data_IF_184440254555
#
_entry.id   IF_184440254555
#
_cell.length_a   1.000
_cell.length_b   1.000
_cell.length_c   1.000
_cell.angle_alpha   90.00
_cell.angle_beta   90.00
_cell.angle_gamma   90.00
#
_symmetry.space_group_name_H-M   'P 1'
#
loop_
_entity.id
_entity.type
_entity.pdbx_description
1 polymer ?
#
# COMPACT_ATOMS: atom_id res chain seq x y z
N UNK A 1 -0.92 0.67 -19.30
CA UNK A 1 -0.89 1.40 -18.02
C UNK A 1 -0.67 -0.15 -17.15
N UNK A 2 -0.10 0.06 -16.12
CA UNK A 2 0.47 -0.77 -15.38
C UNK A 2 -0.79 -1.15 -13.86
N UNK A 3 -0.43 -1.57 -13.15
CA UNK A 3 -0.94 -1.85 -11.30
C UNK A 3 -0.79 -1.41 -10.63
N UNK A 4 -1.50 -0.27 -9.44
CA UNK A 4 -0.78 0.05 -8.54
C UNK A 4 -1.30 -1.11 -7.58
N UNK A 5 -1.28 -1.18 -6.86
CA UNK A 5 -1.57 -1.94 -5.32
C UNK A 5 -1.02 -1.09 -3.82
N UNK A 6 -2.16 -0.44 -3.17
CA UNK A 6 -1.31 -0.29 -1.84
C UNK A 6 -2.64 -1.10 -0.57
N UNK A 7 -1.94 -1.25 0.21
CA UNK A 7 -3.10 -1.50 1.35
C UNK A 7 -4.18 0.02 1.68
N UNK A 8 -5.41 -0.87 1.74
CA UNK A 8 -6.69 -0.78 2.28
C UNK A 8 -6.69 -0.01 3.73
N UNK A 9 -6.68 1.05 3.89
CA UNK A 9 -5.99 1.27 5.91
C UNK A 9 -7.52 2.74 6.01
N UNK A 10 -7.79 2.63 7.11
CA UNK A 10 -8.74 3.16 7.80
C UNK A 10 -8.20 4.46 8.25
N UNK A 11 -9.02 5.81 7.72
CA UNK A 11 -8.10 7.04 8.11
C UNK A 11 -7.48 7.11 9.11
N UNK A 12 -7.63 6.72 10.09
CA UNK A 12 -7.22 7.41 11.81
C UNK A 12 -5.91 6.08 11.43
N UNK A 13 -5.51 5.06 10.57
CA UNK A 13 -5.01 3.81 11.19
C UNK A 13 -3.51 4.63 11.47
N UNK A 14 -2.68 4.50 12.43
CA UNK A 14 -1.46 4.96 12.82
C UNK A 14 -0.27 4.41 11.58
N UNK A 15 -0.56 3.81 10.93
CA UNK A 15 0.08 3.44 9.41
C UNK A 15 0.56 3.87 9.47
N UNK A 16 -0.86 4.75 8.40
CA UNK A 16 -0.46 6.33 7.65
C UNK A 16 0.45 7.41 7.77
N UNK A 17 1.04 7.45 8.94
CA UNK A 17 1.88 7.88 9.83
C UNK A 17 3.52 7.77 9.50
N UNK A 18 3.67 6.36 9.31
CA UNK A 18 5.26 5.59 8.66
C UNK A 18 5.48 5.77 7.34
N UNK A 19 6.54 5.85 7.52
CA UNK A 19 7.37 6.15 5.98
C UNK A 19 7.35 5.14 4.98
N UNK A 20 6.63 5.31 3.63
CA UNK A 20 6.18 4.26 3.05
C UNK A 20 6.93 3.74 1.71
N UNK A 21 7.24 2.88 1.32
CA UNK A 21 8.10 2.41 0.20
C UNK A 21 7.63 2.07 -1.20
N UNK A 22 7.90 2.17 -2.29
CA UNK A 22 7.28 1.87 -3.44
C UNK A 22 8.03 0.38 -3.76
N UNK A 23 7.95 -0.67 -4.12
CA UNK A 23 8.12 -1.53 -5.14
C UNK A 23 7.78 -1.90 -6.38
N UNK A 24 8.70 -1.69 -7.67
CA UNK A 24 8.57 -1.42 -8.83
C UNK A 24 8.88 -3.36 -9.22
N UNK A 25 7.52 -4.07 -9.97
CA UNK A 25 8.48 -5.40 -10.37
C UNK A 25 7.41 -5.35 -11.77
N UNK A 26 7.74 -6.46 -12.41
CA UNK A 26 7.12 -7.04 -13.66
C UNK A 26 5.93 -7.25 -13.39
N UNK A 27 4.77 -6.68 -14.05
CA UNK A 27 3.31 -7.14 -14.05
C UNK A 27 2.69 -8.65 -14.08
N UNK A 28 3.10 -9.47 -15.09
CA UNK A 28 3.34 -10.72 -15.39
C UNK A 28 4.47 -11.63 -15.76
N UNK A 29 4.31 -13.04 -15.40
CA UNK A 29 5.37 -14.31 -15.24
C UNK A 29 6.35 -14.18 -16.84
N UNK A 30 6.36 -13.21 -17.82
CA UNK A 30 6.86 -13.06 -18.76
C UNK A 30 8.41 -12.75 -18.89
N UNK A 31 8.16 -11.26 -17.87
CA UNK A 31 9.18 -10.84 -17.65
C UNK A 31 10.07 -11.12 -16.13
N UNK A 32 11.38 -11.35 -16.50
CA UNK A 32 11.91 -11.93 -15.12
C UNK A 32 13.23 -10.84 -15.02
N UNK A 33 12.67 -9.87 -14.35
CA UNK A 33 13.75 -8.49 -13.80
C UNK A 33 13.39 -8.56 -12.23
N UNK A 34 14.53 -7.96 -11.91
CA UNK A 34 14.48 -8.04 -9.95
C UNK A 34 13.81 -6.58 -9.68
N UNK A 35 12.91 -6.54 -8.74
CA UNK A 35 12.42 -5.58 -7.76
C UNK A 35 13.00 -4.73 -7.91
N UNK A 36 12.62 -3.15 -8.09
CA UNK A 36 13.35 -2.69 -7.51
C UNK A 36 12.39 -1.63 -6.20
N UNK A 37 13.51 -1.50 -5.06
CA UNK A 37 12.80 -0.66 -3.99
C UNK A 37 12.99 0.56 -3.82
N UNK A 38 12.23 1.82 -4.15
CA UNK A 38 12.26 3.44 -3.93
C UNK A 38 11.32 3.71 -2.70
N UNK A 39 12.10 4.87 -2.11
CA UNK A 39 12.17 5.76 -0.90
C UNK A 39 13.09 5.85 0.04
N UNK A 40 12.56 5.57 1.57
CA UNK A 40 11.23 5.86 2.10
C UNK A 40 10.66 7.44 1.68
N UNK A 41 9.53 7.56 1.28
CA UNK A 41 8.44 8.61 1.18
C UNK A 41 7.68 8.98 2.31
N UNK A 42 6.82 10.06 2.12
CA UNK A 42 5.52 10.38 2.76
C UNK A 42 4.42 9.75 1.95
N UNK A 43 3.39 9.13 2.83
CA UNK A 43 2.23 8.21 1.87
C UNK A 43 1.70 9.20 0.82
N UNK A 44 1.47 10.81 0.63
CA UNK A 44 0.88 11.06 -0.59
C UNK A 44 1.86 11.08 -1.34
N UNK A 45 3.23 11.34 -1.50
CA UNK A 45 4.66 11.23 -2.47
C UNK A 45 4.93 10.00 -3.15
N UNK A 46 4.35 8.45 -2.02
CA UNK A 46 4.67 7.74 -2.64
C UNK A 46 3.71 6.83 -3.66
N UNK A 47 1.90 7.46 -3.09
CA UNK A 47 1.39 6.78 -3.94
C UNK A 47 1.27 7.82 -5.07
N UNK A 48 1.20 9.14 -5.50
CA UNK A 48 1.79 10.14 -7.07
C UNK A 48 3.03 9.50 -7.39
N UNK A 49 4.24 9.62 -7.31
CA UNK A 49 5.25 8.72 -7.72
C UNK A 49 4.81 7.67 -8.28
N UNK A 50 4.17 6.66 -7.71
CA UNK A 50 3.85 5.23 -7.98
C UNK A 50 2.69 5.22 -9.18
N UNK A 51 1.66 5.82 -9.06
CA UNK A 51 0.84 6.36 -10.24
C UNK A 51 1.33 7.01 -11.12
N UNK A 52 1.88 8.15 -11.33
CA UNK A 52 2.75 8.65 -12.74
C UNK A 52 3.57 7.47 -13.24
N UNK A 53 4.37 6.92 -12.69
CA UNK A 53 5.00 5.28 -13.01
C UNK A 53 4.11 4.32 -14.12
N UNK A 54 2.83 3.96 -13.14
CA UNK A 54 1.99 3.12 -13.86
C UNK A 54 1.10 4.06 -14.95
N UNK A 55 1.00 4.79 -14.93
CA UNK A 55 0.37 5.56 -16.18
C UNK A 55 0.88 5.29 -17.56
N UNK A 56 2.94 5.45 -17.22
CA UNK A 56 3.65 5.41 -18.13
C UNK A 56 4.08 4.22 -19.12
N UNK A 57 3.57 2.88 -17.62
CA UNK A 57 4.50 2.07 -18.30
C UNK A 57 3.68 0.69 -17.34
N UNK A 58 4.35 -0.43 -18.26
CA UNK A 58 3.43 -1.72 -17.87
C UNK A 58 4.19 -2.73 -16.87
N UNK A 59 4.25 -2.48 -15.25
CA UNK A 59 4.38 -2.78 -14.43
C UNK A 59 3.85 -2.33 -13.14
N UNK A 60 3.96 -3.43 -12.17
CA UNK A 60 3.61 -3.21 -11.30
C UNK A 60 3.77 -2.33 -10.07
N UNK A 61 3.35 -1.29 -9.17
CA UNK A 61 3.74 -0.58 -8.33
C UNK A 61 3.07 -1.37 -6.88
N UNK A 62 3.70 -2.01 -5.84
CA UNK A 62 2.90 -2.20 -4.57
C UNK A 62 3.80 -0.92 -3.55
N UNK A 63 2.55 -0.02 -2.84
CA UNK A 63 3.07 1.05 -2.28
C UNK A 63 2.81 0.94 -0.79
N UNK A 64 3.19 0.37 0.17
CA UNK A 64 3.05 0.03 1.56
C UNK A 64 4.16 0.66 2.13
N UNK A 65 3.62 0.68 3.73
CA UNK A 65 4.24 1.41 4.96
C UNK A 65 5.78 0.27 5.14
N UNK A 66 6.76 1.59 5.66
CA UNK A 66 8.15 0.74 6.30
C UNK A 66 7.91 0.64 7.80
N UNK A 67 7.78 -0.16 8.50
CA UNK A 67 7.76 -0.73 9.75
C UNK A 67 9.53 -0.57 10.38
N UNK A 68 10.14 0.72 10.85
CA UNK A 68 11.37 1.07 11.39
C UNK A 68 11.48 0.04 12.78
N UNK A 69 11.62 -1.14 12.47
CA UNK A 69 12.03 -2.41 13.26
C UNK A 69 13.76 -1.63 13.70
N UNK A 70 13.67 -1.92 15.31
CA UNK A 70 15.22 -1.44 15.57
C UNK A 70 16.03 -2.27 15.89
N UNK A 71 15.30 -3.49 16.31
CA UNK A 71 15.88 -5.29 17.15
C UNK A 71 15.28 -6.48 16.17
N UNK A 72 15.99 -7.35 16.25
CA UNK A 72 15.87 -8.38 15.35
C UNK A 72 14.54 -9.02 16.36
N UNK A 73 13.99 -9.05 17.32
CA UNK A 73 12.83 -8.98 18.55
C UNK A 73 11.58 -8.43 18.20
N UNK A 74 11.80 -7.14 17.39
CA UNK A 74 10.77 -6.29 16.93
C UNK A 74 10.08 -6.97 15.73
N UNK A 75 10.96 -7.03 15.03
CA UNK A 75 11.03 -7.80 13.50
C UNK A 75 10.02 -8.88 13.47
N UNK A 76 10.44 -10.22 14.51
CA UNK A 76 9.99 -11.18 14.93
C UNK A 76 8.61 -11.17 15.51
N UNK A 77 8.26 -9.76 16.22
CA UNK A 77 7.27 -9.80 16.88
C UNK A 77 6.02 -8.85 15.59
N UNK A 78 6.96 -8.42 14.68
CA UNK A 78 5.68 -8.02 13.33
C UNK A 78 5.20 -9.08 12.58
N UNK A 79 6.34 -9.84 12.46
CA UNK A 79 6.38 -11.45 11.56
C UNK A 79 5.19 -12.24 12.22
N UNK A 80 4.71 -12.43 13.60
CA UNK A 80 4.19 -12.96 14.15
C UNK A 80 2.52 -12.23 14.42
N UNK A 81 2.50 -11.07 14.45
CA UNK A 81 1.10 -10.16 13.90
C UNK A 81 0.88 -10.31 13.07
N UNK A 82 1.65 -10.74 11.89
CA UNK A 82 1.35 -10.61 10.19
C UNK A 82 0.62 -11.90 10.20
N UNK A 83 1.57 -13.05 10.43
CA UNK A 83 0.87 -14.45 10.50
C UNK A 83 -0.55 -14.64 11.09
N UNK A 84 -0.74 -13.67 12.55
CA UNK A 84 -1.82 -13.57 13.07
C UNK A 84 -3.15 -13.41 12.23
N UNK A 85 -2.63 -11.88 11.38
CA UNK A 85 -3.72 -11.37 10.76
C UNK A 85 -4.23 -12.50 9.72
N UNK A 86 -3.14 -12.74 8.67
CA UNK A 86 -3.64 -13.78 7.74
C UNK A 86 -4.54 -15.14 8.26
N UNK A 87 -4.24 -15.23 9.52
CA UNK A 87 -5.02 -16.55 9.93
C UNK A 87 -6.57 -16.03 10.29
N UNK A 88 -6.55 -15.08 10.84
CA UNK A 88 -7.96 -14.39 10.76
C UNK A 88 -8.48 -13.70 9.44
N UNK A 89 -7.94 -12.91 8.70
CA UNK A 89 -8.63 -13.15 7.55
C UNK A 89 -8.82 -14.79 6.79
N UNK A 90 -8.68 -15.39 6.80
CA UNK A 90 -8.83 -16.65 6.03
C UNK A 90 -9.80 -17.80 6.89
N UNK A 91 -10.01 -17.05 8.55
CA UNK A 91 -10.82 -17.62 9.19
C UNK A 91 -12.23 -16.93 8.71
N UNK A 92 -12.01 -15.48 8.75
CA UNK A 92 -13.42 -14.30 8.46
C UNK A 92 -13.75 -14.58 6.79
N UNK A 93 -12.64 -15.34 6.18
CA UNK A 93 -13.42 -16.40 4.78
C UNK A 93 -14.01 -17.22 4.31
N UNK A 94 -13.63 -18.38 5.47
CA UNK A 94 -14.27 -19.56 5.64
C UNK A 94 -15.25 -19.28 6.34
N UNK A 95 -15.60 -17.95 7.46
CA UNK A 95 -16.75 -17.96 8.44
C UNK A 95 -17.80 -17.40 6.92
N UNK A 96 -17.52 -16.15 5.92
CA UNK A 96 -18.17 -16.28 4.86
C UNK A 96 -19.14 -17.30 4.27
N UNK A 97 -18.14 -18.02 3.97
CA UNK A 97 -18.88 -19.09 2.71
C UNK A 97 -19.26 -20.28 3.85
N UNK A 98 -19.32 -19.97 5.25
CA UNK A 98 -20.12 -21.14 6.20
C UNK A 98 -21.68 -20.28 6.12
N UNK A 99 -22.04 -18.54 5.62
CA UNK A 99 -22.88 -18.34 5.91
C UNK A 99 -23.41 -17.73 4.12
N UNK A 100 -23.31 -18.71 3.29
CA UNK A 100 -24.16 -19.11 2.31
C UNK A 100 -24.36 -18.25 1.46
N UNK A 101 -23.85 -17.68 1.02
CA UNK A 101 -24.55 -16.75 -0.72
C UNK A 101 -25.71 -15.35 -0.18
N UNK A 102 -24.91 -14.48 -0.17
CA UNK A 102 -25.38 -13.01 -0.23
C UNK A 102 -25.64 -12.68 -1.59
N UNK A 103 -25.29 -13.39 -2.60
CA UNK A 103 -25.21 -12.91 -4.39
C UNK A 103 -27.05 -12.19 -4.92
N UNK A 104 -27.55 -12.66 -4.04
CA UNK A 104 -28.96 -12.60 -4.70
C UNK A 104 -29.33 -11.09 -4.73
N UNK A 105 -28.51 -10.02 -3.53
CA UNK A 105 -29.44 -8.78 -3.76
C UNK A 105 -28.09 -7.81 -3.59
N UNK A 106 -27.39 -7.57 -3.92
CA UNK A 106 -26.01 -6.88 -4.10
C UNK A 106 -26.05 -6.29 -5.33
N UNK A 107 -26.35 -6.47 -6.70
CA UNK A 107 -25.65 -6.63 -7.44
C UNK A 107 -26.23 -4.66 -8.37
N UNK A 108 -27.40 -4.43 -7.50
CA UNK A 108 -28.16 -3.26 -8.71
C UNK A 108 -27.19 -1.85 -7.70
N UNK A 109 -26.94 -2.05 -5.98
CA UNK A 109 -26.56 -0.71 -5.70
C UNK A 109 -25.30 -0.36 -5.28
N UNK A 110 -24.52 -1.54 -5.48
CA UNK A 110 -23.12 -1.65 -5.46
C UNK A 110 -22.73 -1.37 -6.40
N UNK A 111 -22.88 -1.80 -8.08
CA UNK A 111 -22.51 -1.16 -9.67
C UNK A 111 -22.74 0.58 -9.24
N UNK A 112 -23.88 0.85 -9.04
CA UNK A 112 -24.77 2.09 -8.80
C UNK A 112 -23.33 3.04 -8.30
N UNK A 113 -22.86 2.76 -6.84
CA UNK A 113 -21.68 2.99 -5.87
C UNK A 113 -20.50 2.90 -6.76
N UNK A 114 -20.24 2.00 -7.49
CA UNK A 114 -19.03 1.54 -8.16
C UNK A 114 -18.60 3.06 -8.89
N UNK A 115 -19.94 3.31 -10.14
CA UNK A 115 -19.92 4.20 -11.10
C UNK A 115 -20.40 5.77 -10.31
N UNK A 116 -20.19 5.65 -9.00
CA UNK A 116 -20.12 7.34 -8.40
C UNK A 116 -18.80 7.82 -8.04
N UNK A 117 -17.45 6.91 -8.21
CA UNK A 117 -16.49 7.15 -7.52
C UNK A 117 -15.83 7.69 -8.38
N UNK A 118 -15.73 9.09 -8.86
CA UNK A 118 -14.66 9.60 -10.30
C UNK A 118 -13.61 8.86 -10.09
N UNK A 119 -13.15 8.61 -11.14
CA UNK A 119 -12.16 8.06 -11.77
C UNK A 119 -10.87 8.52 -10.95
N UNK A 120 -10.15 8.75 -10.22
CA UNK A 120 -9.19 9.15 -9.66
C UNK A 120 -7.68 9.95 -10.76
N UNK A 121 -8.18 11.77 -11.19
CA UNK A 121 -7.40 12.23 -11.68
C UNK A 121 -6.02 11.56 -11.51
N UNK A 122 -5.25 11.57 -11.87
CA UNK A 122 -3.44 10.86 -11.89
C UNK A 122 -3.29 12.03 -11.13
N UNK A 123 -2.59 12.31 -9.72
CA UNK A 123 -2.11 13.19 -9.01
C UNK A 123 -1.12 13.38 -9.81
N UNK A 124 -0.80 14.85 -9.85
CA UNK A 124 0.51 15.60 -10.46
C UNK A 124 1.48 15.19 -9.77
N UNK A 125 2.80 14.32 -9.92
CA UNK A 125 3.82 13.71 -8.86
C UNK A 125 4.36 14.86 -8.55
N UNK A 126 5.09 14.91 -7.21
CA UNK A 126 5.49 15.81 -6.36
C UNK A 126 7.03 16.26 -6.84
N UNK A 127 6.90 17.41 -6.80
CA UNK A 127 8.40 17.83 -7.20
C UNK A 127 9.36 17.44 -6.58
N UNK A 128 10.90 17.59 -6.88
CA UNK A 128 12.21 16.73 -5.99
C UNK A 128 12.33 17.77 -4.78
N UNK A 129 12.08 18.98 -4.65
CA UNK A 129 12.18 19.74 -3.81
C UNK A 129 10.92 19.14 -2.65
N UNK A 130 9.62 19.11 -2.96
CA UNK A 130 9.10 18.77 -1.75
C UNK A 130 9.06 16.94 -1.38
N UNK A 131 9.72 16.25 -2.21
CA UNK A 131 10.27 15.03 -1.98
C UNK A 131 11.31 14.93 -0.86
N UNK A 132 12.28 16.28 -1.53
CA UNK A 132 13.63 16.09 -0.33
C UNK A 132 13.30 16.42 1.05
N UNK A 133 12.04 17.62 0.82
CA UNK A 133 11.88 18.28 2.16
C UNK A 133 10.84 17.13 3.02
N UNK A 134 10.65 16.76 2.50
CA UNK A 134 9.89 14.79 3.16
C UNK A 134 10.98 14.09 3.11
N UNK A 135 11.75 13.55 2.80
CA UNK A 135 13.05 13.55 3.45
C UNK A 135 13.65 13.86 4.68
N UNK A 136 13.72 15.30 4.79
CA UNK A 136 13.85 15.57 6.21
C UNK A 136 13.22 15.05 7.53
N UNK A 137 12.05 15.49 7.17
CA UNK A 137 10.54 15.17 8.47
C UNK A 137 10.87 13.02 8.48
N UNK A 138 10.86 12.21 7.72
CA UNK A 138 11.17 11.19 7.56
C UNK A 138 12.18 10.85 8.06
N UNK A 139 13.37 11.52 8.63
CA UNK A 139 15.05 10.96 8.99
C UNK A 139 14.72 11.66 10.47
N UNK A 140 14.48 12.79 10.75
CA UNK A 140 13.73 13.08 12.12
C UNK A 140 12.88 11.87 12.75
N UNK A 141 11.87 11.70 12.40
CA UNK A 141 10.56 10.39 12.25
C UNK A 141 11.85 9.55 13.00
N UNK A 142 12.51 8.97 12.08
CA UNK A 142 13.02 7.81 11.91
C UNK A 142 14.41 8.08 13.54
N UNK A 143 14.96 8.53 13.65
CA UNK A 143 16.25 9.47 14.07
C UNK A 143 15.74 9.20 16.13
N UNK A 144 14.14 9.83 15.73
CA UNK A 144 13.49 9.69 17.11
C UNK A 144 13.18 9.07 18.02
N UNK A 145 13.02 7.32 17.01
CA UNK A 145 12.41 6.47 17.43
C UNK A 145 14.09 5.25 18.68
N UNK A 146 13.68 5.52 19.59
CA UNK A 146 14.94 4.78 20.49
C UNK A 146 15.65 5.78 21.16
N UNK A 147 15.05 7.20 21.12
CA UNK A 147 15.80 8.35 21.72
C UNK A 147 15.35 8.62 22.76
#
# INVERSE_FOLDING_TARGET
MGALVTLDLPDDSPMLGLPWIITFGPLGDGDEWEPVVCGPYERPHALALAEAVVAEEQLMAVVEPLVPALTPEEIRSEIAAAQLAAEDEAARLDEADLYGDFEDVIDEELELAAEREPEPQPANPPSAEEVHAGFARIATLLAARGA
#
